data_IF_395832991931
#
_entry.id   IF_395832991931
#
_cell.length_a   1.000
_cell.length_b   1.000
_cell.length_c   1.000
_cell.angle_alpha   90.00
_cell.angle_beta   90.00
_cell.angle_gamma   90.00
#
_symmetry.space_group_name_H-M   'P 1'
#
loop_
_entity.id
_entity.type
_entity.pdbx_description
1 polymer ?
#
# COMPACT_ATOMS: atom_id res chain seq x y z
N UNK A 1 19.00 -16.04 0.42
CA UNK A 1 19.57 -14.67 0.49
C UNK A 1 19.07 -13.72 1.35
N UNK A 2 20.25 -13.34 2.08
CA UNK A 2 19.91 -12.36 3.45
C UNK A 2 18.78 -11.15 2.71
N UNK A 3 17.87 -11.39 3.31
CA UNK A 3 16.65 -9.78 3.36
C UNK A 3 16.35 -8.80 4.49
N UNK A 4 17.57 -9.18 5.68
CA UNK A 4 16.98 -8.19 6.36
C UNK A 4 17.97 -6.81 6.73
N UNK A 5 17.44 -5.68 6.51
CA UNK A 5 18.25 -4.71 5.97
C UNK A 5 17.79 -3.67 7.65
N UNK A 6 19.31 -2.90 7.71
CA UNK A 6 19.47 -2.38 8.73
C UNK A 6 17.84 -1.23 9.26
N UNK A 7 17.68 -0.26 8.09
CA UNK A 7 16.42 0.55 8.53
C UNK A 7 15.74 0.84 7.56
N UNK A 8 15.05 2.00 7.93
CA UNK A 8 13.89 2.44 6.58
C UNK A 8 15.09 2.86 5.53
N UNK A 9 15.97 3.49 5.42
CA UNK A 9 16.73 4.52 4.24
C UNK A 9 17.41 3.31 3.64
N UNK A 10 18.02 2.53 4.11
CA UNK A 10 18.27 0.97 3.83
C UNK A 10 17.50 0.31 2.86
N UNK A 11 16.16 0.05 3.26
CA UNK A 11 15.12 -0.30 3.02
C UNK A 11 14.21 -0.12 1.72
N UNK A 12 14.17 1.43 1.20
CA UNK A 12 13.92 2.29 0.29
C UNK A 12 15.34 2.47 -0.60
N UNK A 13 16.28 2.20 -0.58
CA UNK A 13 17.00 2.20 -1.68
C UNK A 13 16.74 1.62 -2.80
N UNK A 14 17.21 2.49 -3.59
CA UNK A 14 16.73 2.30 -5.17
C UNK A 14 14.96 2.76 -5.72
N UNK A 15 14.51 3.45 -4.92
CA UNK A 15 13.11 4.30 -5.04
C UNK A 15 13.48 5.21 -5.54
N UNK A 16 13.50 5.58 -6.95
CA UNK A 16 13.76 6.80 -7.58
C UNK A 16 12.30 7.64 -7.98
N UNK A 17 12.75 8.88 -8.58
CA UNK A 17 11.25 9.75 -9.06
C UNK A 17 10.95 8.97 -9.77
N UNK A 18 9.03 9.19 -10.10
CA UNK A 18 8.50 8.94 -11.05
C UNK A 18 8.37 7.55 -10.71
N UNK A 19 8.38 6.62 -9.77
CA UNK A 19 8.01 5.03 -9.72
C UNK A 19 6.79 5.11 -9.49
N UNK A 20 6.39 3.89 -9.49
CA UNK A 20 5.16 3.57 -8.74
C UNK A 20 4.89 2.74 -7.50
N UNK A 21 4.26 3.17 -6.52
CA UNK A 21 4.67 2.52 -4.92
C UNK A 21 3.40 2.26 -4.60
N UNK A 22 3.09 0.53 -4.25
CA UNK A 22 1.97 0.41 -3.37
C UNK A 22 2.59 0.40 -1.62
N UNK A 23 1.47 1.41 -1.12
CA UNK A 23 1.47 1.40 0.43
C UNK A 23 0.38 0.97 1.68
N UNK A 24 1.20 -0.16 2.24
CA UNK A 24 -0.12 -1.27 2.54
C UNK A 24 -0.52 0.32 4.09
N UNK A 25 -1.78 -0.55 4.29
CA UNK A 25 -3.03 0.09 5.15
C UNK A 25 -4.52 0.22 5.12
N UNK A 26 -4.93 1.12 6.01
CA UNK A 26 -6.38 1.24 6.43
C UNK A 26 -6.50 2.53 6.53
N UNK A 27 -7.12 3.74 6.68
CA UNK A 27 -6.84 4.81 7.49
C UNK A 27 -5.17 4.78 7.70
N UNK A 28 -5.64 5.54 8.72
CA UNK A 28 -3.72 4.99 9.05
C UNK A 28 -3.73 3.78 10.26
N UNK A 29 -4.45 2.80 10.24
CA UNK A 29 -4.22 1.71 10.72
C UNK A 29 -3.16 0.27 9.89
N UNK A 30 -2.06 0.22 10.30
CA UNK A 30 -1.36 -0.79 9.77
C UNK A 30 -0.38 -0.29 8.63
N UNK A 31 -0.72 1.08 8.69
CA UNK A 31 0.51 2.21 7.65
C UNK A 31 2.44 1.63 8.29
N UNK A 32 2.86 1.78 7.15
CA UNK A 32 4.46 1.69 7.22
C UNK A 32 5.33 3.15 7.68
N UNK A 33 4.98 3.09 8.92
CA UNK A 33 5.11 4.85 9.48
C UNK A 33 7.13 5.03 9.15
N UNK A 34 8.05 4.39 9.20
CA UNK A 34 9.26 4.23 9.06
C UNK A 34 9.97 4.58 7.93
N UNK A 35 9.42 3.72 7.15
CA UNK A 35 9.79 3.72 5.37
C UNK A 35 8.62 5.02 5.31
N UNK A 36 7.82 5.46 5.56
CA UNK A 36 7.06 6.74 5.14
C UNK A 36 7.78 8.07 5.42
N UNK A 37 8.05 7.80 7.17
CA UNK A 37 9.21 9.20 7.34
C UNK A 37 10.27 8.90 6.52
N UNK A 38 10.98 7.76 5.63
CA UNK A 38 12.45 7.73 5.56
C UNK A 38 12.16 8.36 3.64
N UNK A 39 10.64 7.81 3.31
CA UNK A 39 10.47 8.56 2.19
C UNK A 39 10.53 9.69 1.95
N UNK A 40 10.02 10.45 3.01
CA UNK A 40 10.12 11.92 3.05
C UNK A 40 11.21 12.70 3.15
N UNK A 41 12.25 11.80 3.84
CA UNK A 41 13.47 12.61 3.80
C UNK A 41 14.21 12.32 3.04
N UNK A 42 14.03 11.52 2.06
CA UNK A 42 15.11 11.14 0.57
C UNK A 42 14.22 11.85 -0.42
N UNK A 43 13.77 12.94 -0.28
CA UNK A 43 13.43 14.36 -1.32
C UNK A 43 12.85 13.22 -2.97
N UNK A 44 12.70 12.00 -3.05
CA UNK A 44 12.10 11.59 -4.12
C UNK A 44 10.73 11.94 -4.40
N UNK A 45 10.20 12.30 -5.93
CA UNK A 45 9.38 12.50 -6.81
C UNK A 45 8.76 12.43 -7.04
N UNK A 46 7.08 12.48 -7.78
CA UNK A 46 6.73 12.40 -8.92
C UNK A 46 6.01 10.92 -8.94
N UNK A 47 6.41 10.62 -7.83
CA UNK A 47 5.74 9.23 -7.12
C UNK A 47 4.04 9.39 -7.52
N UNK A 48 3.87 7.61 -8.29
CA UNK A 48 2.42 7.35 -8.20
C UNK A 48 1.93 6.65 -6.91
N UNK A 49 1.27 6.89 -6.22
CA UNK A 49 1.36 6.43 -4.52
C UNK A 49 -0.14 5.26 -4.87
N UNK A 50 -0.33 4.00 -4.72
CA UNK A 50 -1.62 3.21 -4.89
C UNK A 50 -1.67 2.92 -3.13
N UNK A 51 -2.75 3.31 -2.59
CA UNK A 51 -3.10 2.95 -1.23
C UNK A 51 -4.70 2.97 -0.83
N UNK A 52 -5.05 2.67 0.31
CA UNK A 52 -7.02 2.76 -0.26
C UNK A 52 -7.06 4.21 0.26
N UNK A 53 -6.32 5.18 0.98
CA UNK A 53 -6.28 6.29 1.55
C UNK A 53 -4.96 7.06 1.26
N UNK A 54 -4.96 8.77 1.76
CA UNK A 54 -3.97 9.31 1.31
C UNK A 54 -3.43 9.68 2.78
N UNK A 55 -4.00 8.76 3.87
CA UNK A 55 -3.62 9.38 5.51
C UNK A 55 -4.23 10.63 5.64
N UNK A 56 -3.64 11.73 7.14
CA UNK A 56 -4.14 13.09 7.29
C UNK A 56 -3.02 13.52 7.06
N UNK A 57 -3.26 15.13 7.32
CA UNK A 57 -2.17 15.94 6.82
C UNK A 57 -1.01 15.85 7.33
N UNK A 58 -0.69 15.59 8.57
CA UNK A 58 0.68 15.70 9.70
C UNK A 58 1.03 14.25 9.48
N UNK A 59 -0.02 13.30 9.25
CA UNK A 59 0.71 11.82 9.62
C UNK A 59 0.39 10.58 7.93
N UNK A 60 1.32 9.70 8.05
CA UNK A 60 0.73 8.61 6.85
C UNK A 60 1.33 9.65 5.78
N UNK A 61 0.55 9.07 4.55
CA UNK A 61 0.60 9.29 2.90
C UNK A 61 0.61 10.75 3.35
N UNK A 62 0.10 11.95 3.85
CA UNK A 62 -0.05 13.52 3.89
C UNK A 62 1.21 13.72 4.36
N UNK A 63 2.14 12.92 4.97
CA UNK A 63 3.60 13.56 4.65
C UNK A 63 4.26 14.04 3.31
N UNK A 64 3.79 12.85 1.97
CA UNK A 64 4.16 13.33 1.01
C UNK A 64 3.68 13.72 0.28
N UNK A 65 2.40 14.02 0.82
CA UNK A 65 1.89 15.17 0.13
C UNK A 65 1.96 16.53 0.10
N UNK A 66 2.61 16.74 1.62
CA UNK A 66 2.73 17.84 1.97
C UNK A 66 4.53 18.30 1.14
N UNK A 67 5.07 17.19 1.44
CA UNK A 67 6.77 17.29 0.58
C UNK A 67 6.41 17.58 -1.01
N UNK A 68 5.21 17.34 -1.57
CA UNK A 68 4.76 17.51 -2.69
C UNK A 68 5.72 16.16 -3.63
N UNK A 69 5.74 15.13 -3.05
CA UNK A 69 6.44 13.81 -3.70
C UNK A 69 5.53 13.52 -4.12
N UNK A 70 4.40 13.57 -3.82
CA UNK A 70 3.12 12.70 -4.87
C UNK A 70 2.81 13.16 -6.28
N UNK A 71 3.19 12.56 -7.78
CA UNK A 71 2.20 13.19 -8.31
C UNK A 71 0.64 12.47 -8.65
N UNK A 72 0.91 11.45 -8.67
CA UNK A 72 -0.42 10.87 -8.69
C UNK A 72 -0.65 9.95 -7.61
N UNK A 73 -2.20 10.05 -7.44
CA UNK A 73 -2.83 8.85 -5.92
C UNK A 73 -3.70 8.22 -6.68
N UNK A 74 -3.72 6.90 -6.40
CA UNK A 74 -4.55 6.03 -7.06
C UNK A 74 -5.60 5.28 -5.83
N UNK A 75 -6.45 6.22 -5.18
CA UNK A 75 -7.35 5.39 -3.84
C UNK A 75 -8.67 4.77 -4.34
N UNK A 76 -9.35 4.71 -3.04
CA UNK A 76 -10.99 4.52 -2.83
C UNK A 76 -11.23 5.35 -1.95
N UNK A 77 -10.67 6.10 -1.32
CA UNK A 77 -11.10 7.60 -0.31
C UNK A 77 -10.13 8.63 -0.18
N UNK A 78 -10.84 9.57 -0.41
CA UNK A 78 -9.87 10.99 0.45
C UNK A 78 -9.93 11.93 1.19
N UNK A 79 -10.96 11.58 1.89
CA UNK A 79 -11.22 11.96 2.88
C UNK A 79 -10.24 12.57 4.17
N UNK A 80 -10.33 13.65 4.88
CA UNK A 80 -9.73 13.65 6.10
C UNK A 80 -8.17 14.34 5.99
N UNK A 81 -7.94 14.85 4.58
CA UNK A 81 -6.68 15.43 4.54
C UNK A 81 -7.04 16.55 3.28
N UNK A 82 -6.70 17.78 4.20
CA UNK A 82 -6.72 18.80 3.55
C UNK A 82 -5.94 19.48 2.16
N UNK A 83 -4.38 18.76 2.59
CA UNK A 83 -3.82 19.45 1.21
C UNK A 83 -4.11 18.44 -0.02
N UNK A 84 -4.29 17.23 0.74
CA UNK A 84 -4.67 16.12 -0.58
C UNK A 84 -5.78 16.82 -1.51
N UNK A 85 -6.93 17.40 -0.42
CA UNK A 85 -8.11 18.35 -1.08
C UNK A 85 -7.43 19.34 -2.35
N UNK A 86 -6.64 20.27 -1.79
CA UNK A 86 -6.18 21.39 -2.28
C UNK A 86 -5.52 21.25 -3.59
N UNK A 87 -4.57 19.86 -3.79
CA UNK A 87 -3.87 19.65 -4.63
C UNK A 87 -4.84 18.90 -5.34
N UNK A 88 -5.89 18.09 -4.99
CA UNK A 88 -6.39 18.31 -6.26
C UNK A 88 -7.26 19.27 -7.08
N UNK A 89 -7.70 19.76 -6.40
CA UNK A 89 -8.99 20.98 -6.99
C UNK A 89 -8.11 22.37 -7.34
N UNK A 90 -6.77 22.34 -7.32
CA UNK A 90 -5.70 22.92 -7.76
C UNK A 90 -5.07 22.27 -8.94
N UNK A 91 -5.35 21.09 -9.29
CA UNK A 91 -4.39 20.46 -10.62
C UNK A 91 -3.12 19.68 -10.40
N UNK A 92 -2.56 20.11 -9.05
CA UNK A 92 -1.30 19.54 -8.42
C UNK A 92 -0.88 18.35 -8.36
N UNK A 93 -2.55 17.54 -8.47
CA UNK A 93 -2.38 15.88 -7.97
C UNK A 93 -2.98 15.69 -8.89
N UNK A 94 -2.66 14.27 -9.56
CA UNK A 94 -3.68 14.06 -10.33
C UNK A 94 -4.34 12.62 -9.35
N UNK A 95 -5.69 12.39 -9.74
CA UNK A 95 -6.19 11.48 -8.99
C UNK A 95 -6.83 10.64 -9.49
N UNK A 96 -7.17 9.28 -9.17
CA UNK A 96 -7.71 8.24 -10.40
C UNK A 96 -8.67 7.61 -8.53
N UNK A 97 -9.87 7.14 -8.28
CA UNK A 97 -10.78 7.09 -7.28
C UNK A 97 -11.45 5.69 -7.82
N UNK A 98 -11.40 4.66 -7.88
CA UNK A 98 -12.01 3.32 -7.63
C UNK A 98 -12.45 2.61 -6.62
N UNK A 99 -13.54 1.58 -7.16
CA UNK A 99 -14.29 0.94 -5.69
C UNK A 99 -13.42 0.56 -5.58
N UNK A 100 -13.20 0.43 -3.69
CA UNK A 100 -12.57 -0.52 -2.75
C UNK A 100 -12.19 -1.72 -3.16
N UNK A 101 -12.81 -2.33 -3.27
CA UNK A 101 -13.56 -3.68 -3.77
C UNK A 101 -12.57 -4.20 -4.95
N UNK A 102 -12.71 -3.22 -5.96
CA UNK A 102 -11.74 -3.20 -7.14
C UNK A 102 -10.54 -2.99 -6.64
N UNK A 103 -9.71 -1.83 -6.16
CA UNK A 103 -8.66 -1.81 -5.55
C UNK A 103 -7.87 -2.52 -4.83
N UNK A 104 -8.89 -3.51 -4.24
CA UNK A 104 -8.31 -4.58 -3.73
C UNK A 104 -7.81 -6.12 -4.41
N UNK A 105 -8.84 -6.08 -5.35
CA UNK A 105 -9.24 -7.49 -6.21
C UNK A 105 -7.83 -6.73 -7.33
N UNK A 106 -7.43 -5.88 -7.84
CA UNK A 106 -6.36 -4.99 -8.49
C UNK A 106 -5.16 -5.59 -7.96
N UNK A 107 -4.82 -5.49 -6.67
CA UNK A 107 -3.79 -5.82 -6.03
C UNK A 107 -3.57 -7.28 -5.96
N UNK A 108 -4.79 -8.03 -5.83
CA UNK A 108 -4.60 -9.68 -5.77
C UNK A 108 -4.47 -9.96 -7.09
N UNK A 109 -4.98 -9.65 -7.82
CA UNK A 109 -4.84 -9.82 -9.30
C UNK A 109 -3.28 -10.05 -9.68
N UNK A 110 -2.68 -8.68 -9.42
CA UNK A 110 -1.37 -8.50 -9.36
C UNK A 110 -0.31 -9.86 -8.93
N UNK A 111 -0.27 -10.21 -7.75
CA UNK A 111 0.00 -11.30 -6.55
C UNK A 111 -0.22 -12.10 -6.92
N UNK A 112 -1.05 -12.68 -7.97
CA UNK A 112 -1.69 -13.81 -8.48
C UNK A 112 -0.99 -14.15 -9.95
N UNK A 113 -0.91 -13.03 -10.64
CA UNK A 113 -0.35 -12.94 -12.00
C UNK A 113 -1.32 -13.39 -13.25
N UNK A 114 -2.75 -12.32 -12.41
CA UNK A 114 -3.81 -12.48 -13.02
C UNK A 114 -3.73 -11.11 -13.99
N UNK A 115 -3.76 -11.17 -15.36
CA UNK A 115 -3.45 -9.92 -16.09
C UNK A 115 -4.80 -8.92 -15.81
N UNK A 116 -6.10 -9.28 -15.81
CA UNK A 116 -7.33 -8.77 -15.82
C UNK A 116 -8.30 -9.05 -15.41
N UNK A 117 -9.58 -8.56 -14.60
CA UNK A 117 -10.94 -9.36 -14.09
C UNK A 117 -11.70 -8.67 -14.59
N UNK A 118 -13.45 -9.01 -14.60
CA UNK A 118 -14.71 -8.58 -14.94
C UNK A 118 -15.17 -8.28 -13.62
N UNK A 119 -15.94 -6.76 -13.21
CA UNK A 119 -16.28 -6.53 -11.85
C UNK A 119 -17.66 -5.68 -12.45
N UNK A 120 -19.09 -6.26 -11.29
CA UNK A 120 -20.27 -5.23 -11.88
C UNK A 120 -19.61 -3.91 -10.69
N UNK A 121 -18.50 -3.77 -9.91
CA UNK A 121 -18.51 -2.10 -9.67
C UNK A 121 -18.13 -1.46 -9.91
N UNK A 122 -18.71 -0.33 -10.30
CA UNK A 122 -18.58 1.00 -11.06
C UNK A 122 -19.04 1.19 -12.58
N UNK A 123 -20.06 0.19 -12.80
CA UNK A 123 -20.48 -0.04 -14.14
C UNK A 123 -21.64 0.90 -13.86
N UNK A 124 -21.97 1.91 -15.20
CA UNK A 124 -22.71 2.98 -14.90
C UNK A 124 -22.33 4.17 -14.70
N UNK A 125 -20.99 4.33 -14.28
CA UNK A 125 -20.19 5.43 -13.83
C UNK A 125 -19.25 5.61 -14.50
N UNK A 126 -18.36 6.97 -14.31
CA UNK A 126 -17.31 7.44 -14.81
C UNK A 126 -16.19 6.76 -14.66
N UNK A 127 -15.99 5.36 -13.48
CA UNK A 127 -15.01 4.39 -13.87
C UNK A 127 -15.03 3.57 -14.85
N UNK A 128 -16.11 3.56 -15.87
CA UNK A 128 -16.96 2.10 -16.28
C UNK A 128 -16.37 3.01 -17.93
N UNK A 129 -15.91 3.99 -18.20
CA UNK A 129 -15.87 5.20 -19.02
C UNK A 129 -14.42 4.72 -20.03
N UNK A 130 -14.89 4.08 -21.16
CA UNK A 130 -13.23 3.57 -22.20
C UNK A 130 -13.16 2.05 -21.33
N UNK A 131 -13.70 1.49 -20.83
CA UNK A 131 -13.39 -0.18 -20.00
C UNK A 131 -14.11 -0.76 -21.40
N UNK A 132 -14.05 -2.30 -21.41
CA UNK A 132 -14.37 -2.85 -21.86
C UNK A 132 -15.68 -3.66 -20.93
N UNK A 133 -16.70 -4.08 -21.46
CA UNK A 133 -18.13 -4.41 -21.00
C UNK A 133 -18.35 -5.51 -21.35
N UNK A 134 -18.47 -6.93 -20.77
CA UNK A 134 -19.27 -8.17 -20.68
C UNK A 134 -20.74 -8.34 -19.84
N UNK A 135 -21.22 -9.53 -20.00
CA UNK A 135 -22.80 -9.83 -19.34
C UNK A 135 -22.47 -11.17 -19.08
N UNK A 136 -22.38 -11.25 -17.88
CA UNK A 136 -22.19 -12.53 -17.20
C UNK A 136 -23.89 -12.79 -16.04
N UNK A 137 -23.85 -13.45 -16.91
CA UNK A 137 -25.42 -14.31 -16.08
C UNK A 137 -26.74 -12.57 -16.23
N UNK A 138 -26.89 -12.22 -16.90
CA UNK A 138 -27.74 -11.10 -17.23
C UNK A 138 -26.95 -9.89 -16.48
N UNK A 139 -25.76 -9.59 -16.00
CA UNK A 139 -25.33 -8.46 -15.07
C UNK A 139 -23.90 -8.12 -16.02
N UNK A 140 -24.00 -6.75 -16.30
CA UNK A 140 -23.39 -6.27 -16.95
C UNK A 140 -21.80 -5.81 -15.95
N UNK A 141 -20.91 -6.03 -16.21
CA UNK A 141 -19.36 -6.13 -15.75
C UNK A 141 -18.46 -5.50 -17.01
N UNK A 142 -17.44 -4.39 -15.96
CA UNK A 142 -16.31 -3.73 -16.54
C UNK A 142 -15.26 -4.62 -16.37
N UNK A 143 -14.24 -4.50 -17.71
CA UNK A 143 -12.80 -5.07 -17.37
C UNK A 143 -12.09 -4.27 -16.44
N UNK A 144 -11.12 -4.81 -15.38
CA UNK A 144 -10.49 -3.87 -14.75
C UNK A 144 -8.97 -4.81 -14.95
N UNK A 145 -7.83 -4.13 -15.29
CA UNK A 145 -6.66 -4.43 -15.08
C UNK A 145 -5.68 -4.57 -13.57
N UNK A 146 -4.70 -5.58 -13.47
CA UNK A 146 -4.07 -5.42 -12.18
C UNK A 146 -3.09 -4.60 -12.37
N UNK A 147 -2.83 -4.23 -11.33
CA UNK A 147 -2.14 -2.94 -10.72
C UNK A 147 -0.62 -3.29 -11.54
N UNK A 148 0.22 -2.49 -11.70
CA UNK A 148 1.73 -2.79 -12.03
C UNK A 148 2.66 -1.59 -10.97
N UNK A 149 3.17 -2.09 -9.90
CA UNK A 149 4.15 -1.39 -9.00
C UNK A 149 5.62 -1.57 -8.88
N UNK A 150 6.10 -1.00 -8.59
CA UNK A 150 7.97 -1.01 -8.40
C UNK A 150 8.10 -1.67 -7.63
N UNK A 151 7.85 -0.99 -6.22
CA UNK A 151 7.72 -1.45 -4.84
C UNK A 151 6.20 -1.35 -4.43
N UNK A 152 6.06 -2.46 -3.26
CA UNK A 152 5.25 -2.54 -2.39
C UNK A 152 6.16 -2.26 -1.21
N UNK A 153 5.41 -1.38 -0.11
CA UNK A 153 5.87 -1.17 1.10
C UNK A 153 4.85 -1.08 2.03
N UNK A 154 4.94 -2.45 2.88
CA UNK A 154 4.60 -2.76 4.00
C UNK A 154 4.31 -2.97 5.42
N UNK A 155 3.36 -3.07 6.29
CA UNK A 155 3.91 -2.82 7.64
C UNK A 155 3.25 -4.45 8.08
N UNK A 156 3.53 -4.90 9.04
CA UNK A 156 3.67 -6.63 9.79
C UNK A 156 3.49 -6.26 11.14
N UNK A 157 2.95 -7.02 11.84
CA UNK A 157 3.42 -6.63 13.14
C UNK A 157 4.65 -7.75 14.01
N UNK A 158 4.69 -9.02 13.17
CA UNK A 158 5.76 -9.76 13.52
C UNK A 158 6.09 -10.18 11.78
N UNK A 159 7.93 -10.46 11.90
CA UNK A 159 7.99 -10.85 10.45
C UNK A 159 9.49 -11.89 10.94
N UNK A 160 9.72 -13.18 10.49
CA UNK A 160 11.03 -13.11 10.31
C UNK A 160 11.94 -13.05 9.47
N UNK A 161 13.57 -13.49 9.48
CA UNK A 161 14.32 -12.99 8.94
C UNK A 161 14.02 -13.50 7.16
N UNK A 162 13.65 -14.89 7.34
CA UNK A 162 13.25 -15.20 5.71
C UNK A 162 12.11 -14.32 5.33
N UNK A 163 11.53 -13.51 5.63
CA UNK A 163 10.44 -12.88 5.49
C UNK A 163 8.92 -13.15 5.63
N UNK A 164 8.95 -14.20 6.04
CA UNK A 164 7.00 -14.54 6.25
C UNK A 164 6.51 -13.53 7.80
N UNK A 165 5.46 -12.84 7.42
CA UNK A 165 4.46 -12.19 8.27
C UNK A 165 3.78 -12.16 8.84
N UNK A 166 2.82 -12.03 9.71
CA UNK A 166 2.03 -12.16 10.95
C UNK A 166 1.70 -10.46 10.70
N UNK A 167 0.13 -10.23 10.36
CA UNK A 167 -0.50 -9.22 10.65
C UNK A 167 -1.17 -9.50 12.46
N UNK A 168 -1.80 -7.85 12.71
CA UNK A 168 -2.09 -8.02 14.22
C UNK A 168 -3.87 -7.33 13.92
N UNK A 169 -4.60 -8.29 13.64
CA UNK A 169 -6.05 -7.63 13.96
C UNK A 169 -6.34 -7.10 12.62
N UNK A 170 -6.50 -5.96 12.49
CA UNK A 170 -7.18 -5.10 11.39
C UNK A 170 -6.13 -4.33 10.74
N UNK A 171 -5.19 -4.12 11.63
CA UNK A 171 -3.51 -3.76 10.32
C UNK A 171 -3.53 -4.80 9.24
N UNK A 172 -3.89 -6.12 9.40
CA UNK A 172 -4.00 -7.12 8.54
C UNK A 172 -4.05 -6.08 7.06
N UNK A 173 -5.37 -5.85 7.11
CA UNK A 173 -6.10 -4.78 5.94
C UNK A 173 -5.78 -5.06 4.46
N UNK A 174 -4.84 -4.20 3.92
CA UNK A 174 -4.68 -4.05 2.40
C UNK A 174 -3.05 -4.78 2.65
N UNK A 175 -2.48 -4.65 3.74
CA UNK A 175 -1.10 -5.32 3.78
C UNK A 175 -0.47 -6.27 3.02
N UNK A 176 -1.11 -7.39 3.24
CA UNK A 176 -0.92 -8.90 2.58
C UNK A 176 -1.09 -8.97 0.64
N UNK A 177 -2.28 -8.34 0.61
CA UNK A 177 -2.48 -8.14 -0.63
C UNK A 177 -1.48 -7.28 -1.41
N UNK A 178 -1.18 -6.18 -1.17
CA UNK A 178 0.24 -5.41 -1.70
C UNK A 178 1.33 -5.83 -1.48
N UNK A 179 1.73 -6.74 -0.31
CA UNK A 179 3.10 -7.29 -0.46
C UNK A 179 3.38 -8.35 -2.05
N UNK A 180 2.36 -8.97 -2.23
CA UNK A 180 1.91 -9.85 -2.97
C UNK A 180 2.31 -9.12 -4.81
N UNK A 181 2.02 -7.91 -4.06
CA UNK A 181 1.82 -7.43 -6.03
C UNK A 181 2.90 -6.54 -6.11
N UNK A 182 3.94 -5.92 -5.55
CA UNK A 182 5.29 -5.10 -6.22
C UNK A 182 5.96 -5.87 -6.55
N UNK A 183 6.77 -5.82 -7.34
CA UNK A 183 8.25 -6.03 -8.14
C UNK A 183 8.77 -6.37 -6.70
N UNK A 184 9.19 -5.21 -5.99
CA UNK A 184 9.89 -5.40 -4.73
C UNK A 184 9.24 -5.26 -3.98
N UNK A 185 8.97 -6.63 -2.01
CA UNK A 185 8.89 -5.94 -1.10
C UNK A 185 9.40 -5.38 -0.27
N UNK A 186 8.81 -4.34 0.31
CA UNK A 186 10.19 -4.15 1.60
C UNK A 186 8.80 -4.40 2.96
N UNK A 187 9.40 -5.03 3.75
CA UNK A 187 8.15 -4.88 4.82
C UNK A 187 9.04 -4.83 6.18
N UNK A 188 8.29 -3.55 6.79
CA UNK A 188 8.32 -3.07 7.99
C UNK A 188 7.68 -3.84 8.86
N UNK A 189 8.50 -4.48 9.94
CA UNK A 189 7.93 -4.85 11.16
C UNK A 189 8.02 -4.08 12.53
N UNK A 190 7.08 -4.50 13.31
CA UNK A 190 7.12 -4.21 15.09
C UNK A 190 7.98 -5.23 15.93
N UNK A 191 8.62 -6.41 15.45
CA UNK A 191 8.93 -7.43 16.34
C UNK A 191 9.57 -8.39 15.24
N UNK A 192 11.23 -8.50 15.59
CA UNK A 192 12.00 -9.20 14.14
C UNK A 192 12.68 -10.38 14.42
N UNK A 193 11.79 -11.47 14.28
CA UNK A 193 12.69 -12.61 14.74
C UNK A 193 13.23 -14.13 13.94
N UNK A 194 13.83 -14.90 14.79
CA UNK A 194 14.68 -16.43 13.50
C UNK A 194 13.00 -16.78 12.94
N UNK A 195 13.71 -17.67 12.27
CA UNK A 195 12.90 -18.47 11.33
C UNK A 195 12.87 -19.59 12.34
N UNK A 196 11.44 -20.27 12.53
CA UNK A 196 10.65 -20.75 13.65
C UNK A 196 10.35 -20.29 14.60
N UNK A 197 10.57 -19.41 15.17
CA UNK A 197 9.80 -18.25 16.20
C UNK A 197 8.16 -18.20 15.87
N UNK A 198 7.43 -17.52 14.59
CA UNK A 198 6.73 -17.92 14.00
C UNK A 198 6.01 -19.41 13.65
N UNK A 199 4.53 -19.45 14.39
CA UNK A 199 3.83 -21.09 14.09
C UNK A 199 3.38 -20.91 12.52
N UNK A 200 3.98 -21.74 11.70
CA UNK A 200 3.38 -21.73 10.32
C UNK A 200 2.34 -21.62 10.08
N UNK A 201 1.32 -21.99 11.20
CA UNK A 201 -0.30 -22.46 11.12
C UNK A 201 -0.54 -20.88 10.81
N UNK A 202 -0.22 -19.62 11.25
CA UNK A 202 -0.69 -18.51 11.35
C UNK A 202 0.57 -17.32 10.42
N UNK A 203 1.13 -17.68 9.51
CA UNK A 203 1.79 -16.53 8.59
C UNK A 203 0.65 -16.65 6.97
N UNK A 204 0.78 -15.11 7.31
CA UNK A 204 -0.54 -14.57 6.87
C UNK A 204 -0.02 -13.77 5.16
N UNK A 205 1.38 -13.88 5.34
CA UNK A 205 2.14 -13.91 3.95
C UNK A 205 3.05 -14.68 4.24
N UNK A 206 3.99 -15.71 2.66
CA UNK A 206 5.17 -15.95 2.87
C UNK A 206 6.06 -15.33 2.68
N UNK A 207 7.01 -15.87 2.76
CA UNK A 207 8.29 -14.59 2.85
C UNK A 207 8.95 -14.94 1.47
N UNK A 208 8.45 -15.56 0.64
CA UNK A 208 9.02 -15.81 -0.85
C UNK A 208 8.14 -13.98 -1.69
N UNK A 209 7.47 -13.56 -0.94
CA UNK A 209 6.50 -12.12 -1.52
C UNK A 209 7.73 -11.43 -1.15
N UNK A 210 8.54 -11.20 0.16
CA UNK A 210 9.03 -10.15 0.92
C UNK A 210 10.65 -10.46 0.19
N UNK A 211 11.32 -8.73 -0.30
CA UNK A 211 12.28 -8.80 -0.90
C UNK A 211 13.29 -8.26 0.34
N UNK A 212 12.88 -7.16 1.00
CA UNK A 212 13.48 -6.98 2.11
C UNK A 212 13.13 -6.64 3.53
N UNK A 213 13.17 -6.94 4.51
CA UNK A 213 12.74 -6.34 5.73
C UNK A 213 13.21 -6.06 7.32
N UNK A 214 12.83 -5.00 8.12
CA UNK A 214 13.44 -4.78 8.67
C UNK A 214 12.63 -4.14 9.89
N UNK A 215 13.21 -4.52 11.32
CA UNK A 215 12.12 -3.78 12.29
C UNK A 215 12.40 -1.98 12.63
N UNK A 216 11.01 -1.81 12.65
CA UNK A 216 10.75 -0.37 12.92
C UNK A 216 11.41 0.18 13.92
N UNK A 217 11.80 1.45 14.35
CA UNK A 217 12.11 2.09 15.37
C UNK A 217 11.80 2.56 16.74
N UNK A 218 10.32 2.65 15.93
CA UNK A 218 9.03 3.40 16.46
C UNK A 218 7.79 3.39 15.76
N UNK A 219 6.78 3.37 16.70
CA UNK A 219 5.58 4.08 16.10
C UNK A 219 4.20 4.71 17.08
N UNK A 220 3.58 5.55 16.49
CA UNK A 220 2.88 6.09 17.14
C UNK A 220 1.19 5.70 16.88
N UNK A 221 0.88 4.85 16.09
CA UNK A 221 -0.40 4.00 15.77
C UNK A 221 -1.33 4.64 15.76
N UNK A 222 -1.54 6.01 15.08
CA UNK A 222 -2.36 6.68 15.18
C UNK A 222 -3.46 6.62 14.59
N UNK A 223 -5.02 6.25 15.01
CA UNK A 223 -6.11 6.07 14.34
C UNK A 223 -6.75 7.18 13.94
N UNK A 224 -6.81 8.11 12.63
CA UNK A 224 -7.37 8.89 12.39
C UNK A 224 -6.89 10.17 13.34
N UNK A 225 -7.63 10.53 14.34
CA UNK A 225 -7.39 11.78 15.44
C UNK A 225 -7.06 11.17 16.59
N UNK A 226 -7.03 9.77 16.84
CA UNK A 226 -6.65 8.54 17.83
C UNK A 226 -5.24 8.10 17.95
N UNK A 227 -4.48 8.53 19.63
CA UNK A 227 -3.05 7.58 19.18
C UNK A 227 -3.57 6.33 19.98
N UNK A 228 -3.41 4.66 20.06
CA UNK A 228 -3.18 3.89 20.22
C UNK A 228 -1.96 3.57 21.66
N UNK A 229 -2.21 4.42 22.38
CA UNK A 229 -1.59 3.77 23.58
C UNK A 229 -1.29 2.10 23.87
N UNK A 230 0.15 1.08 24.17
CA UNK A 230 -0.19 -0.12 24.58
C UNK A 230 -1.01 -0.49 25.84
#
# INVERSE_FOLDING_TARGET
MDKVVQNAAEAIAGISDGMTLMIGGFGLCGIPENSIKALVKSGVNKLTCISNNAGVDDFGIGLLLQGKQVKKMISSYVGENVEFERQLLSGELEVELIPQGTLAERCRAAGAGVPAFFTPAGYGTEVAEGKEVRIFNGKKHIMEEAFKSDYAIVKAWKGDTDGNLIFKATARNFNPMMAMAGKITIAEVEELVKPGELDPNFIHTPGIFVNRIFQGSSYEKRIEQRTITK
#
